data_IF_487915438548
#
_entry.id   IF_487915438548
#
_cell.length_a   1.000
_cell.length_b   1.000
_cell.length_c   1.000
_cell.angle_alpha   90.00
_cell.angle_beta   90.00
_cell.angle_gamma   90.00
#
_symmetry.space_group_name_H-M   'P 1'
#
loop_
_entity.id
_entity.type
_entity.pdbx_description
1 polymer ?
#
# COMPACT_ATOMS: atom_id res chain seq x y z
N UNK A 1 -20.05 6.53 -12.12
CA UNK A 1 -19.47 5.37 -12.17
C UNK A 1 -18.16 5.59 -12.22
N UNK A 2 -17.67 5.57 -10.93
CA UNK A 2 -15.84 5.65 -11.00
C UNK A 2 -15.14 5.17 -12.19
N UNK A 3 -14.36 4.87 -13.48
CA UNK A 3 -13.93 4.27 -14.16
C UNK A 3 -13.09 3.22 -13.92
N UNK A 4 -12.93 2.33 -13.83
CA UNK A 4 -11.97 1.19 -14.04
C UNK A 4 -11.20 0.99 -14.76
N UNK A 5 -9.71 0.69 -14.77
CA UNK A 5 -8.81 0.58 -15.49
C UNK A 5 -8.64 -1.34 -15.52
N UNK A 6 -8.61 -2.08 -15.80
CA UNK A 6 -7.69 -3.15 -16.21
C UNK A 6 -6.70 -3.16 -17.21
N UNK A 7 -5.97 -3.49 -16.49
CA UNK A 7 -4.54 -3.47 -17.29
C UNK A 7 -3.79 -4.82 -17.59
N UNK A 8 -3.66 -5.84 -18.39
CA UNK A 8 -3.02 -6.80 -18.12
C UNK A 8 -1.52 -7.01 -18.09
N UNK A 9 -0.68 -7.01 -17.01
CA UNK A 9 0.52 -7.07 -15.97
C UNK A 9 1.29 -7.79 -16.11
N UNK A 10 1.76 -7.56 -18.16
CA UNK A 10 2.68 -9.00 -18.86
C UNK A 10 2.77 -8.39 -20.07
N UNK A 11 3.84 -8.90 -21.36
CA UNK A 11 3.63 -8.74 -22.32
C UNK A 11 2.21 -9.65 -22.63
N UNK A 12 2.36 -9.63 -23.79
CA UNK A 12 1.01 -9.99 -24.91
C UNK A 12 1.72 -11.86 -24.95
N UNK A 13 0.94 -12.61 -23.74
CA UNK A 13 1.06 -14.40 -23.50
C UNK A 13 1.94 -14.55 -22.85
N UNK A 14 2.48 -13.44 -21.57
CA UNK A 14 2.84 -13.84 -20.50
C UNK A 14 2.03 -13.83 -19.26
N UNK A 15 1.53 -14.60 -18.81
CA UNK A 15 1.07 -15.87 -17.60
C UNK A 15 0.40 -14.50 -16.71
N UNK A 16 -1.48 -15.21 -16.87
CA UNK A 16 -2.24 -15.43 -15.36
C UNK A 16 -2.03 -13.96 -14.46
N UNK A 17 -1.71 -12.97 -14.69
CA UNK A 17 -1.52 -11.79 -13.90
C UNK A 17 -2.37 -10.68 -14.23
N UNK A 18 -3.15 -10.30 -13.76
CA UNK A 18 -4.12 -8.99 -14.03
C UNK A 18 -3.80 -7.72 -12.85
N UNK A 19 -3.93 -6.60 -13.15
CA UNK A 19 -4.01 -5.22 -12.48
C UNK A 19 -5.12 -4.61 -12.87
N UNK A 20 -6.10 -3.92 -11.59
CA UNK A 20 -7.42 -3.16 -11.76
C UNK A 20 -7.05 -2.06 -10.33
N UNK A 21 -7.63 -1.17 -11.29
CA UNK A 21 -7.18 -0.16 -10.43
C UNK A 21 -8.60 0.95 -10.64
N UNK A 22 -8.79 1.34 -9.20
CA UNK A 22 -9.75 2.25 -8.42
C UNK A 22 -9.52 3.49 -7.96
N UNK A 23 -9.61 4.76 -8.22
CA UNK A 23 -9.45 6.21 -7.50
C UNK A 23 -10.08 5.85 -6.23
N UNK A 24 -9.19 5.94 -5.12
CA UNK A 24 -9.80 6.41 -3.58
C UNK A 24 -9.23 7.83 -3.46
N UNK A 25 -10.35 8.97 -2.85
CA UNK A 25 -10.18 9.70 -2.25
C UNK A 25 -10.13 9.74 -0.71
N UNK A 26 -9.23 9.59 -0.03
CA UNK A 26 -9.13 9.85 1.55
C UNK A 26 -8.47 11.07 1.65
N UNK A 27 -8.82 11.87 3.18
CA UNK A 27 -8.12 12.77 3.58
C UNK A 27 -7.35 14.24 2.47
N UNK A 28 -8.48 14.71 1.57
CA UNK A 28 -7.98 14.78 0.32
C UNK A 28 -6.93 14.89 -0.81
N UNK A 29 -6.81 13.24 -0.55
CA UNK A 29 -5.97 13.28 -1.63
C UNK A 29 -6.51 11.89 -2.44
N UNK A 30 -6.18 11.98 -3.86
CA UNK A 30 -6.64 11.13 -4.88
C UNK A 30 -5.80 10.21 -5.20
N UNK A 31 -5.82 8.98 -5.02
CA UNK A 31 -4.70 8.02 -5.42
C UNK A 31 -5.68 6.79 -5.71
N UNK A 32 -4.91 6.22 -7.05
CA UNK A 32 -5.28 4.96 -7.28
C UNK A 32 -4.66 3.92 -6.69
N UNK A 33 -5.66 3.21 -6.10
CA UNK A 33 -5.55 1.63 -5.21
C UNK A 33 -5.58 0.86 -6.21
N UNK A 34 -4.71 -0.33 -6.16
CA UNK A 34 -5.02 -1.79 -7.55
C UNK A 34 -4.69 -2.86 -6.43
N UNK A 35 -6.15 -3.56 -7.16
CA UNK A 35 -5.83 -5.38 -6.76
C UNK A 35 -5.44 -6.10 -7.82
N UNK A 36 -4.39 -6.67 -7.37
CA UNK A 36 -3.98 -7.71 -8.12
C UNK A 36 -4.51 -9.12 -8.32
N UNK A 37 -4.67 -9.65 -9.61
CA UNK A 37 -5.13 -10.96 -9.89
C UNK A 37 -4.34 -12.15 -10.47
N UNK A 38 -4.25 -13.27 -9.86
CA UNK A 38 -3.25 -14.24 -10.33
C UNK A 38 -4.39 -15.38 -10.55
N UNK A 39 -4.29 -15.89 -11.58
CA UNK A 39 -5.01 -17.34 -11.65
C UNK A 39 -3.69 -18.05 -11.55
N UNK A 40 -4.22 -19.36 -10.43
CA UNK A 40 -3.30 -20.52 -10.07
C UNK A 40 -3.37 -21.97 -10.92
N UNK A 41 -2.47 -22.40 -10.97
CA UNK A 41 -2.29 -24.17 -11.32
C UNK A 41 -3.40 -24.72 -11.77
N UNK A 42 -4.45 -24.70 -10.69
CA UNK A 42 -5.98 -24.98 -10.71
C UNK A 42 -6.91 -24.29 -10.93
N UNK A 43 -6.57 -23.15 -11.40
CA UNK A 43 -7.72 -22.42 -12.66
C UNK A 43 -8.14 -21.64 -12.05
N UNK A 44 -8.37 -21.25 -10.30
CA UNK A 44 -8.77 -20.42 -9.14
C UNK A 44 -8.15 -19.09 -9.29
N UNK A 45 -8.67 -18.24 -8.87
CA UNK A 45 -8.21 -16.65 -8.44
C UNK A 45 -7.66 -16.36 -7.15
N UNK A 46 -6.81 -16.16 -7.42
CA UNK A 46 -5.87 -15.42 -6.11
C UNK A 46 -5.64 -13.82 -6.17
N UNK A 47 -6.41 -12.54 -5.21
CA UNK A 47 -6.73 -11.54 -5.17
C UNK A 47 -5.84 -11.36 -4.23
N UNK A 48 -4.81 -9.88 -4.34
CA UNK A 48 -4.22 -9.05 -3.49
C UNK A 48 -4.54 -8.17 -3.74
N UNK A 49 -4.82 -7.39 -2.55
CA UNK A 49 -5.25 -5.74 -2.03
C UNK A 49 -6.67 -5.72 -3.00
N UNK A 50 -7.93 -6.02 -2.29
CA UNK A 50 -9.07 -6.25 -2.99
C UNK A 50 -9.69 -4.54 -2.83
N UNK A 51 -10.03 -4.63 -4.22
CA UNK A 51 -10.85 -2.93 -4.21
C UNK A 51 -12.06 -3.05 -4.32
N UNK A 52 -12.91 -2.31 -4.67
CA UNK A 52 -14.57 -2.11 -4.06
C UNK A 52 -15.17 -2.82 -5.98
N UNK A 53 -15.79 -3.93 -5.05
CA UNK A 53 -16.63 -4.93 -6.07
C UNK A 53 -17.86 -4.55 -6.71
N UNK A 54 -17.76 -3.54 -7.74
CA UNK A 54 -18.22 -3.58 -8.92
C UNK A 54 -19.17 -4.15 -9.44
N UNK A 55 -20.47 -3.81 -10.12
CA UNK A 55 -20.87 -4.86 -11.06
C UNK A 55 -19.68 -5.22 -12.47
N UNK A 56 -19.36 -4.21 -13.05
CA UNK A 56 -18.20 -4.54 -13.71
C UNK A 56 -17.08 -5.34 -13.47
N UNK A 57 -16.68 -4.79 -12.56
CA UNK A 57 -15.23 -5.74 -11.85
C UNK A 57 -15.45 -6.99 -11.73
N UNK A 58 -17.06 -7.20 -11.19
CA UNK A 58 -17.12 -8.90 -10.89
C UNK A 58 -17.34 -9.45 -12.52
N UNK A 59 -18.00 -8.78 -12.93
CA UNK A 59 -18.21 -9.75 -14.78
C UNK A 59 -17.00 -10.10 -15.20
N UNK A 60 -16.00 -9.11 -14.87
CA UNK A 60 -14.75 -9.15 -15.25
C UNK A 60 -14.16 -10.02 -14.33
N UNK A 61 -13.94 -10.51 -13.69
CA UNK A 61 -13.48 -10.99 -12.44
C UNK A 61 -13.98 -12.68 -13.34
N UNK A 62 -15.44 -12.99 -12.97
CA UNK A 62 -16.19 -14.03 -13.80
C UNK A 62 -15.76 -14.57 -15.16
N UNK A 63 -15.26 -13.94 -15.99
CA UNK A 63 -14.73 -13.92 -17.35
C UNK A 63 -13.24 -15.21 -17.20
N UNK A 64 -12.33 -14.61 -15.70
CA UNK A 64 -11.00 -15.11 -15.65
C UNK A 64 -11.47 -16.21 -15.23
N UNK A 65 -11.99 -16.40 -13.86
CA UNK A 65 -12.03 -17.70 -13.10
C UNK A 65 -12.62 -17.65 -11.89
N UNK A 66 -12.91 -18.49 -10.91
CA UNK A 66 -13.26 -18.50 -9.67
C UNK A 66 -12.21 -17.98 -8.47
N UNK A 67 -12.71 -16.60 -7.83
CA UNK A 67 -12.32 -16.49 -6.61
C UNK A 67 -11.74 -17.33 -5.65
N UNK A 68 -10.63 -17.99 -5.39
CA UNK A 68 -10.41 -19.07 -4.27
C UNK A 68 -9.98 -18.47 -3.33
N UNK A 69 -9.33 -17.04 -3.12
CA UNK A 69 -8.33 -16.63 -2.22
C UNK A 69 -8.05 -15.09 -2.57
N UNK A 70 -8.27 -14.25 -1.43
CA UNK A 70 -8.04 -13.22 -1.43
C UNK A 70 -7.12 -12.91 0.09
N UNK A 71 -6.33 -11.62 -0.32
CA UNK A 71 -5.38 -11.53 0.43
C UNK A 71 -5.12 -10.33 0.80
N UNK A 72 -4.84 -9.35 1.85
CA UNK A 72 -4.47 -8.16 2.14
C UNK A 72 -3.42 -8.03 2.76
N UNK A 73 -2.07 -7.60 1.41
CA UNK A 73 -0.90 -7.21 1.61
C UNK A 73 -0.61 -6.40 2.70
N UNK A 74 -0.94 -4.94 3.01
CA UNK A 74 -0.82 -4.06 4.44
C UNK A 74 -1.60 -4.48 5.18
N UNK A 75 -1.15 -3.29 6.60
CA UNK A 75 -2.21 -2.43 7.15
C UNK A 75 -2.66 -1.46 6.95
N UNK A 76 -2.10 -0.96 6.22
CA UNK A 76 -2.49 0.48 5.47
C UNK A 76 -4.20 0.58 5.05
N UNK A 77 -5.02 1.39 6.04
CA UNK A 77 -6.58 1.83 5.71
C UNK A 77 -6.97 1.49 4.15
N UNK A 78 -6.22 2.32 3.50
CA UNK A 78 -6.90 2.44 2.10
C UNK A 78 -6.65 1.08 1.16
N UNK A 79 -5.88 0.38 1.11
CA UNK A 79 -6.04 -1.02 1.19
C UNK A 79 -7.25 -2.21 1.49
N UNK A 80 -7.24 -1.75 2.55
CA UNK A 80 -8.38 -2.70 3.93
C UNK A 80 -9.75 -2.08 3.20
N UNK A 81 -9.95 -1.47 2.98
CA UNK A 81 -11.09 -0.34 2.99
C UNK A 81 -12.44 -1.41 2.06
N UNK A 82 -12.35 -1.95 1.14
CA UNK A 82 -13.18 -2.80 0.48
C UNK A 82 -13.17 -4.28 0.48
N UNK A 83 -11.88 -4.59 1.55
CA UNK A 83 -12.03 -5.93 1.62
C UNK A 83 -12.55 -7.36 2.54
N UNK A 84 -13.93 -6.19 3.39
CA UNK A 84 -14.80 -6.85 3.67
C UNK A 84 -16.36 -6.88 2.54
N UNK A 85 -16.02 -6.02 2.20
CA UNK A 85 -17.50 -5.89 0.98
C UNK A 85 -16.91 -6.63 -0.52
N UNK A 86 -15.75 -6.80 -0.79
CA UNK A 86 -15.25 -7.51 -1.56
C UNK A 86 -15.51 -9.16 -1.34
N UNK A 87 -15.38 -9.55 0.03
CA UNK A 87 -15.51 -11.14 0.75
C UNK A 87 -16.94 -11.28 0.79
N UNK A 88 -17.82 -10.26 0.74
CA UNK A 88 -19.19 -10.36 0.90
C UNK A 88 -19.50 -11.26 -0.58
N UNK A 89 -18.82 -11.01 -1.35
CA UNK A 89 -19.27 -11.15 -2.68
C UNK A 89 -18.65 -12.93 -3.14
N UNK A 90 -17.88 -12.89 -2.58
CA UNK A 90 -16.67 -14.60 -2.66
C UNK A 90 -16.91 -15.05 -0.94
N UNK A 91 -18.20 -15.75 -0.89
CA UNK A 91 -18.09 -16.05 1.06
C UNK A 91 -17.46 -17.45 1.50
N UNK A 92 -17.15 -18.19 -0.05
CA UNK A 92 -16.11 -19.22 -0.11
C UNK A 92 -14.80 -19.65 0.10
N UNK A 93 -14.08 -17.93 -0.43
CA UNK A 93 -13.04 -17.44 -0.86
C UNK A 93 -12.18 -17.61 0.87
N UNK A 94 -11.14 -17.90 0.90
CA UNK A 94 -10.20 -17.89 1.96
C UNK A 94 -9.64 -16.01 1.92
N UNK A 95 -9.89 -16.07 3.39
CA UNK A 95 -8.79 -14.87 3.64
C UNK A 95 -7.67 -14.82 4.00
N UNK A 96 -6.32 -14.11 3.76
CA UNK A 96 -5.52 -14.22 4.55
C UNK A 96 -5.09 -12.43 4.60
N UNK A 97 -4.74 -12.50 5.92
CA UNK A 97 -4.37 -11.08 6.65
C UNK A 97 -2.78 -11.17 6.93
N UNK A 98 -2.23 -9.58 6.50
CA UNK A 98 -1.07 -9.32 7.34
C UNK A 98 -1.16 -9.10 8.43
N UNK A 99 -0.40 -9.43 9.40
CA UNK A 99 -0.13 -9.09 10.82
C UNK A 99 -0.33 -7.70 10.98
N UNK A 100 -1.02 -7.35 12.20
CA UNK A 100 -1.28 -5.95 12.72
C UNK A 100 -2.68 -5.24 12.32
N UNK A 101 -3.18 -5.92 11.16
CA UNK A 101 -5.13 -5.28 10.62
C UNK A 101 -5.58 -5.89 11.97
N UNK A 102 -6.39 -4.44 11.89
CA UNK A 102 -7.49 -4.79 12.94
C UNK A 102 -8.53 -4.81 12.34
N UNK A 103 -9.35 -5.84 13.23
CA UNK A 103 -10.87 -6.16 12.56
C UNK A 103 -11.54 -5.24 13.45
N UNK A 104 -12.11 -4.56 14.23
CA UNK A 104 -12.90 -3.47 14.38
C UNK A 104 -12.01 -2.35 14.75
N UNK A 105 -13.12 -1.17 14.72
CA UNK A 105 -12.66 -0.11 15.57
C UNK A 105 -12.53 0.05 16.78
N UNK A 106 -11.64 0.09 17.79
CA UNK A 106 -11.28 0.37 19.15
C UNK A 106 -11.97 0.89 19.65
N UNK A 107 -12.56 1.78 19.50
CA UNK A 107 -13.89 2.92 20.27
C UNK A 107 -15.24 3.04 19.94
N UNK A 108 -15.38 2.09 19.31
CA UNK A 108 -17.10 2.22 18.79
C UNK A 108 -17.90 0.40 18.73
N UNK A 109 -17.45 -0.37 19.25
CA UNK A 109 -17.93 -1.75 19.35
C UNK A 109 -19.36 -2.24 18.90
N UNK A 110 -20.20 -0.78 18.99
CA UNK A 110 -21.75 -0.61 19.50
C UNK A 110 -22.33 -0.17 18.17
N UNK A 111 -21.76 0.32 17.30
CA UNK A 111 -22.31 0.73 15.83
C UNK A 111 -22.25 0.23 15.15
N UNK A 112 -23.83 0.03 14.82
CA UNK A 112 -24.71 -0.97 13.50
C UNK A 112 -24.43 0.23 12.92
N UNK A 113 -23.89 0.01 11.44
CA UNK A 113 -23.94 1.06 10.40
C UNK A 113 -25.43 0.78 9.48
N UNK A 114 -26.52 1.51 9.35
CA UNK A 114 -27.07 1.27 8.78
C UNK A 114 -27.03 2.68 8.08
N UNK A 115 -27.03 2.51 6.87
CA UNK A 115 -26.82 3.60 5.77
C UNK A 115 -25.48 4.41 5.61
N UNK A 116 -24.28 4.17 6.21
CA UNK A 116 -23.06 4.84 5.80
C UNK A 116 -22.46 3.37 5.01
N UNK A 117 -22.48 3.38 3.81
CA UNK A 117 -21.47 2.67 2.83
C UNK A 117 -20.31 2.93 2.90
N UNK A 118 -19.84 4.28 3.54
CA UNK A 118 -18.03 3.86 3.32
C UNK A 118 -17.82 3.56 4.67
N UNK A 119 -18.19 3.52 5.91
CA UNK A 119 -17.95 3.46 7.53
C UNK A 119 -17.77 1.95 7.68
N UNK A 120 -18.99 1.36 7.30
CA UNK A 120 -19.55 -0.41 7.15
C UNK A 120 -18.37 -1.31 7.53
N UNK A 121 -16.95 -1.27 6.19
CA UNK A 121 -16.10 -2.01 6.33
C UNK A 121 -14.96 -2.03 7.43
N UNK A 122 -14.91 -0.76 7.90
CA UNK A 122 -13.87 -0.08 9.26
C UNK A 122 -14.61 -0.80 10.21
N UNK A 123 -15.88 -0.87 10.50
CA UNK A 123 -16.21 -1.55 11.73
C UNK A 123 -17.53 -2.61 12.13
N UNK A 124 -17.12 -3.64 10.83
CA UNK A 124 -17.50 -4.79 10.96
C UNK A 124 -16.29 -5.45 10.61
N UNK A 125 -16.37 -6.57 11.56
CA UNK A 125 -15.29 -7.61 11.61
C UNK A 125 -15.55 -8.38 10.11
N UNK A 126 -13.88 -8.64 10.07
CA UNK A 126 -13.61 -8.89 8.82
C UNK A 126 -13.85 -10.65 9.31
N UNK A 127 -13.87 -11.62 8.96
CA UNK A 127 -13.42 -13.04 8.63
C UNK A 127 -12.10 -12.94 8.42
N UNK A 128 -10.94 -13.67 9.29
CA UNK A 128 -9.67 -13.68 8.72
C UNK A 128 -9.53 -15.31 8.89
N UNK A 129 -9.08 -16.12 8.10
CA UNK A 129 -8.94 -17.63 8.02
C UNK A 129 -7.36 -17.86 8.38
N UNK A 130 -6.56 -17.05 7.87
CA UNK A 130 -5.58 -17.27 8.49
C UNK A 130 -4.45 -15.51 8.40
N UNK A 131 -3.07 -15.71 8.95
CA UNK A 131 -2.20 -14.98 8.98
C UNK A 131 -1.32 -15.31 7.52
N UNK A 132 -0.45 -14.05 7.36
CA UNK A 132 0.53 -14.00 6.68
C UNK A 132 1.97 -14.21 7.21
N UNK A 133 2.12 -14.85 8.26
CA UNK A 133 3.45 -15.28 9.38
C UNK A 133 4.76 -15.70 8.55
N UNK A 134 5.68 -15.47 9.06
CA UNK A 134 6.51 -16.57 7.86
C UNK A 134 6.69 -17.86 7.98
N UNK A 135 5.97 -18.53 6.89
CA UNK A 135 6.16 -19.93 6.61
C UNK A 135 4.70 -20.38 7.18
N UNK A 136 3.62 -19.21 7.47
CA UNK A 136 2.25 -19.48 7.98
C UNK A 136 2.67 -20.21 9.49
N UNK A 137 3.43 -19.96 10.24
CA UNK A 137 3.89 -20.22 11.54
C UNK A 137 2.83 -19.47 12.93
N UNK A 138 2.72 -19.69 13.67
CA UNK A 138 2.82 -19.12 15.03
C UNK A 138 4.26 -18.40 15.36
N UNK A 139 3.68 -16.52 15.81
CA UNK A 139 4.44 -15.95 16.06
C UNK A 139 4.06 -14.79 16.66
N UNK A 140 4.99 -14.00 17.73
CA UNK A 140 5.04 -13.30 18.11
C UNK A 140 5.15 -11.92 17.87
N UNK A 141 4.13 -11.18 17.66
CA UNK A 141 4.53 -9.49 17.05
C UNK A 141 4.39 -8.39 17.55
N UNK A 142 5.35 -7.75 18.61
CA UNK A 142 4.47 -6.61 19.45
C UNK A 142 3.71 -7.08 20.25
N UNK A 143 4.66 -8.27 20.80
CA UNK A 143 3.56 -9.02 22.15
C UNK A 143 1.80 -9.43 21.47
N UNK A 144 1.49 -9.15 20.56
CA UNK A 144 0.50 -9.57 20.01
C UNK A 144 0.97 -11.20 19.56
N UNK A 145 0.19 -12.36 20.14
CA UNK A 145 0.28 -13.39 19.53
C UNK A 145 -0.47 -13.98 18.47
N UNK A 146 0.19 -14.22 17.28
CA UNK A 146 -0.69 -14.75 16.33
C UNK A 146 -0.56 -16.51 15.95
N UNK A 147 -1.75 -16.81 15.46
CA UNK A 147 -1.66 -18.57 15.84
C UNK A 147 -1.39 -18.80 14.14
N UNK A 148 -0.84 -19.88 14.54
CA UNK A 148 -0.59 -20.88 13.15
C UNK A 148 -1.65 -20.95 12.11
N UNK A 149 -1.19 -20.59 10.59
CA UNK A 149 -2.27 -20.59 9.88
C UNK A 149 -2.32 -21.96 9.07
N UNK A 150 -3.42 -22.41 8.32
CA UNK A 150 -2.95 -23.49 7.46
C UNK A 150 -2.06 -23.60 6.69
N UNK A 151 -1.76 -23.84 5.98
CA UNK A 151 -0.76 -23.42 4.54
C UNK A 151 -1.16 -23.65 3.34
N UNK A 152 -2.21 -21.92 2.92
CA UNK A 152 -2.90 -22.42 1.77
C UNK A 152 -2.02 -23.21 0.87
N UNK A 153 -3.04 -23.83 0.00
CA UNK A 153 -2.62 -24.52 -1.56
C UNK A 153 -1.90 -23.73 -2.54
N UNK A 154 -1.98 -22.64 -3.01
CA UNK A 154 -1.21 -21.46 -3.46
C UNK A 154 -0.19 -21.25 -3.18
N UNK A 155 1.00 -21.63 -1.63
CA UNK A 155 2.15 -21.85 -1.19
C UNK A 155 3.57 -22.29 -2.12
N UNK A 156 2.90 -23.11 -2.84
CA UNK A 156 3.70 -23.66 -3.56
C UNK A 156 4.09 -22.69 -4.89
N UNK A 157 3.18 -21.66 -5.47
CA UNK A 157 3.09 -21.25 -6.41
C UNK A 157 3.48 -19.11 -6.41
N UNK A 158 3.37 -19.22 -5.08
CA UNK A 158 3.50 -17.68 -4.40
C UNK A 158 4.44 -17.53 -3.23
N UNK A 159 5.72 -17.27 -3.19
CA UNK A 159 6.16 -17.15 -1.95
C UNK A 159 5.60 -15.36 -1.29
N UNK A 160 5.96 -15.43 0.08
CA UNK A 160 5.48 -14.02 0.86
C UNK A 160 6.87 -14.08 2.07
N UNK A 161 6.47 -12.57 2.07
CA UNK A 161 7.74 -12.27 2.79
C UNK A 161 6.92 -11.00 3.71
N UNK A 162 6.80 -11.09 4.99
CA UNK A 162 6.19 -10.03 6.09
C UNK A 162 7.47 -9.29 6.63
N UNK A 163 7.03 -7.42 6.14
CA UNK A 163 7.92 -6.44 7.25
C UNK A 163 7.02 -6.28 7.90
N UNK A 164 7.42 -6.31 8.94
CA UNK A 164 6.73 -6.09 10.15
C UNK A 164 7.37 -4.95 11.62
N UNK A 165 7.42 -3.97 11.12
CA UNK A 165 8.07 -2.87 11.98
C UNK A 165 7.25 -2.35 13.31
N UNK A 166 7.89 -2.22 14.03
CA UNK A 166 7.14 -1.86 15.71
C UNK A 166 8.09 0.22 15.83
N UNK A 167 6.78 0.65 15.28
CA UNK A 167 7.61 2.38 14.97
C UNK A 167 6.98 3.01 16.39
N UNK A 168 7.44 4.08 16.78
CA UNK A 168 6.88 4.52 18.12
C UNK A 168 5.47 5.00 18.29
N UNK A 169 5.19 5.21 16.93
CA UNK A 169 3.97 5.88 16.63
C UNK A 169 2.82 4.90 16.10
N UNK A 170 3.14 3.89 15.31
CA UNK A 170 1.90 3.00 14.86
C UNK A 170 3.17 1.65 14.14
N UNK A 171 2.41 0.12 14.82
CA UNK A 171 2.95 -1.08 14.21
C UNK A 171 2.95 -0.70 12.74
N UNK A 172 3.52 -1.28 11.87
CA UNK A 172 3.47 -0.84 10.28
C UNK A 172 3.39 -2.44 9.74
N UNK A 173 2.59 -3.02 9.09
CA UNK A 173 2.84 -4.40 8.26
C UNK A 173 2.47 -4.25 6.99
N UNK A 174 3.72 -4.89 6.11
CA UNK A 174 3.16 -5.16 4.48
C UNK A 174 3.94 -6.65 4.30
N UNK A 175 3.24 -7.64 3.52
CA UNK A 175 3.66 -8.45 3.13
C UNK A 175 4.15 -8.25 1.59
N UNK A 176 5.40 -8.51 1.14
CA UNK A 176 5.78 -9.00 -0.50
C UNK A 176 5.14 -9.96 -0.62
N UNK A 177 4.65 -10.33 -2.58
CA UNK A 177 4.81 -11.72 -2.68
C UNK A 177 5.34 -11.91 -4.04
N UNK A 178 6.20 -12.98 -4.19
CA UNK A 178 6.77 -13.32 -5.58
C UNK A 178 5.81 -14.15 -6.07
N UNK A 179 5.12 -14.05 -7.36
CA UNK A 179 4.89 -14.93 -8.34
C UNK A 179 5.62 -15.88 -8.74
N UNK A 180 5.90 -16.45 -8.75
CA UNK A 180 7.17 -17.64 -9.04
C UNK A 180 6.86 -17.76 -10.49
N UNK A 181 6.09 -18.24 -11.23
CA UNK A 181 5.71 -18.25 -12.57
C UNK A 181 6.32 -16.73 -13.26
N UNK A 182 6.03 -16.03 -13.15
CA UNK A 182 5.94 -15.01 -13.75
C UNK A 182 7.31 -13.89 -13.63
N UNK A 183 7.51 -14.15 -12.01
CA UNK A 183 9.00 -13.20 -11.56
C UNK A 183 8.57 -12.26 -10.84
N UNK A 184 7.44 -11.91 -10.66
CA UNK A 184 6.43 -10.96 -10.16
C UNK A 184 6.38 -10.66 -9.42
N UNK A 185 7.21 -9.26 -8.28
CA UNK A 185 7.15 -9.03 -6.91
C UNK A 185 6.17 -8.54 -6.78
N UNK A 186 4.90 -8.44 -5.99
CA UNK A 186 3.90 -7.30 -5.38
C UNK A 186 4.45 -7.40 -4.17
N UNK A 187 4.25 -5.35 -3.75
CA UNK A 187 4.55 -4.80 -3.01
C UNK A 187 3.02 -3.88 -2.46
N UNK A 188 2.93 -3.64 -1.92
CA UNK A 188 1.74 -2.50 -1.47
C UNK A 188 2.33 -1.10 -1.45
N UNK A 189 2.65 -0.91 -0.46
CA UNK A 189 3.46 0.80 -0.50
C UNK A 189 5.17 1.00 -0.22
N UNK A 190 5.84 -0.15 -0.33
CA UNK A 190 7.02 -0.14 -0.33
C UNK A 190 8.01 0.22 -1.36
N UNK A 191 7.39 -0.20 -2.33
CA UNK A 191 8.15 0.29 -3.92
C UNK A 191 7.02 1.42 -4.89
N UNK A 192 7.64 2.48 -5.32
CA UNK A 192 6.58 3.00 -6.63
C UNK A 192 7.86 2.91 -7.37
N UNK A 193 6.66 3.58 -8.47
CA UNK A 193 7.75 3.36 -10.21
C UNK A 193 6.63 4.53 -10.41
N UNK A 194 7.24 5.56 -11.53
CA UNK A 194 6.75 6.63 -12.27
C UNK A 194 7.38 6.82 -13.35
N UNK A 195 6.54 6.11 -14.32
CA UNK A 195 6.54 6.34 -15.79
C UNK A 195 7.03 8.02 -16.49
N UNK A 196 8.14 8.59 -16.79
CA UNK A 196 7.84 9.74 -17.36
C UNK A 196 7.62 10.03 -18.18
N UNK A 197 7.38 8.89 -18.88
CA UNK A 197 6.27 9.17 -20.54
C UNK A 197 4.88 8.69 -20.61
N UNK A 198 4.13 8.10 -19.26
CA UNK A 198 2.92 7.65 -19.17
C UNK A 198 2.09 8.58 -18.57
N UNK A 199 0.77 8.88 -19.51
CA UNK A 199 -0.76 9.99 -18.40
C UNK A 199 -1.85 8.69 -17.68
N UNK A 200 -1.90 8.92 -16.68
CA UNK A 200 -3.22 8.20 -16.48
C UNK A 200 -4.33 8.81 -16.48
N UNK A 201 -5.64 8.66 -16.47
CA UNK A 201 -6.86 9.03 -16.53
C UNK A 201 -7.49 10.07 -15.66
N UNK A 202 -6.44 9.78 -14.05
CA UNK A 202 -6.54 10.90 -13.87
C UNK A 202 -6.80 11.70 -14.15
N UNK A 203 -4.96 12.24 -14.31
CA UNK A 203 -4.53 13.38 -14.78
C UNK A 203 -5.05 14.02 -16.28
N UNK A 204 -5.27 12.80 -17.01
CA UNK A 204 -6.04 13.30 -18.68
C UNK A 204 -6.77 13.74 -18.27
N UNK A 205 -8.41 13.24 -17.21
CA UNK A 205 -9.79 13.37 -17.12
C UNK A 205 -10.18 14.59 -16.72
N UNK A 206 -9.25 14.80 -15.39
CA UNK A 206 -9.01 15.85 -14.60
C UNK A 206 -9.53 17.49 -14.86
N UNK A 207 -10.86 17.74 -14.80
CA UNK A 207 -11.51 19.22 -15.25
C UNK A 207 -11.61 19.50 -13.77
N UNK A 208 -10.83 20.41 -13.86
CA UNK A 208 -11.03 21.60 -12.82
C UNK A 208 -12.63 21.53 -11.58
N UNK A 209 -12.33 21.03 -10.24
CA UNK A 209 -13.66 21.84 -9.69
C UNK A 209 -13.18 22.66 -8.95
N UNK A 210 -13.38 24.07 -8.83
CA UNK A 210 -13.27 25.23 -8.21
C UNK A 210 -13.52 25.28 -6.70
N UNK A 211 -14.98 24.27 -6.54
CA UNK A 211 -15.32 23.83 -5.25
C UNK A 211 -14.68 23.34 -3.91
N UNK A 212 -13.60 22.55 -4.55
CA UNK A 212 -12.90 22.07 -3.84
C UNK A 212 -11.64 22.36 -3.11
N UNK A 213 -11.28 22.69 -1.84
CA UNK A 213 -9.87 23.10 -1.55
C UNK A 213 -9.11 21.53 -1.51
N UNK A 214 -7.96 21.68 -2.35
CA UNK A 214 -6.66 20.94 -3.23
C UNK A 214 -6.58 20.22 -4.26
N UNK A 215 -6.67 21.24 -5.45
CA UNK A 215 -6.09 20.42 -6.36
C UNK A 215 -5.50 21.77 -7.26
N UNK A 216 -4.32 22.07 -7.18
CA UNK A 216 -3.30 23.52 -7.61
C UNK A 216 -2.45 23.46 -8.44
N UNK A 217 -3.26 23.18 -9.79
CA UNK A 217 -1.97 22.90 -10.69
C UNK A 217 -2.10 24.21 -12.07
N UNK A 218 -1.22 24.78 -12.37
CA UNK A 218 -1.10 25.72 -13.13
C UNK A 218 -1.15 24.80 -14.64
N UNK A 219 -2.40 25.75 -15.02
CA UNK A 219 -2.36 25.26 -16.44
C UNK A 219 -1.75 25.19 -17.70
N UNK A 220 -0.41 25.66 -18.01
CA UNK A 220 0.64 25.20 -18.47
C UNK A 220 1.34 23.87 -18.01
N UNK A 221 0.90 23.52 -16.66
CA UNK A 221 1.66 21.87 -16.90
C UNK A 221 1.45 20.66 -17.45
N UNK A 222 2.06 19.85 -17.79
CA UNK A 222 2.14 18.66 -18.44
C UNK A 222 1.08 17.69 -17.52
N UNK A 223 0.63 17.29 -18.28
CA UNK A 223 -0.37 15.97 -17.49
C UNK A 223 0.95 14.63 -16.80
N UNK A 224 1.81 14.43 -17.12
CA UNK A 224 3.25 13.36 -16.43
C UNK A 224 3.06 14.65 -15.17
N UNK A 225 3.31 15.91 -14.98
CA UNK A 225 3.85 16.49 -14.19
C UNK A 225 2.57 17.02 -13.26
N UNK A 226 1.61 17.00 -13.71
CA UNK A 226 0.74 16.89 -12.61
C UNK A 226 0.10 15.59 -11.74
N UNK A 227 0.44 14.58 -12.79
CA UNK A 227 0.57 13.01 -12.14
C UNK A 227 1.51 13.08 -11.20
N UNK A 228 2.33 13.51 -11.21
CA UNK A 228 4.27 13.58 -10.42
C UNK A 228 3.40 14.42 -9.25
N UNK A 229 2.69 15.71 -9.23
CA UNK A 229 2.49 16.39 -8.64
C UNK A 229 1.17 15.90 -7.19
N UNK A 230 0.50 15.44 -7.87
CA UNK A 230 -0.98 14.18 -7.58
C UNK A 230 -0.61 13.57 -6.37
N UNK A 231 0.49 12.81 -7.17
CA UNK A 231 1.03 11.83 -6.23
C UNK A 231 2.30 12.13 -5.61
N UNK A 232 2.72 13.43 -5.64
CA UNK A 232 3.57 13.87 -4.49
C UNK A 232 3.04 14.46 -3.23
N UNK A 233 2.05 15.02 -3.46
CA UNK A 233 0.80 15.70 -2.31
C UNK A 233 0.48 14.02 -1.32
N UNK A 234 0.56 13.68 -2.25
CA UNK A 234 -0.08 11.84 -0.92
C UNK A 234 0.94 12.00 -0.10
N UNK A 235 2.09 11.49 -0.65
CA UNK A 235 3.20 11.21 0.20
C UNK A 235 3.85 12.54 1.48
N UNK A 236 4.38 13.53 0.02
CA UNK A 236 4.81 14.58 1.23
C UNK A 236 3.89 15.65 1.77
N UNK A 237 2.41 15.70 1.96
CA UNK A 237 1.59 16.29 2.36
C UNK A 237 1.59 17.82 1.97
N UNK A 238 3.49 18.57 1.69
CA UNK A 238 2.91 20.04 1.80
C UNK A 238 4.07 20.35 0.62
N UNK A 239 5.01 19.67 -0.14
CA UNK A 239 5.98 20.89 -0.81
C UNK A 239 5.97 20.05 -2.51
N UNK A 240 6.50 21.84 -2.66
CA UNK A 240 6.56 21.23 -4.32
C UNK A 240 8.31 21.19 -4.36
N UNK A 241 7.88 20.12 -4.91
CA UNK A 241 10.09 19.34 -6.21
C UNK A 241 10.10 20.68 -7.35
N UNK A 242 11.13 21.08 -7.15
CA UNK A 242 11.48 21.94 -8.86
C UNK A 242 11.36 20.71 -9.59
N UNK A 243 11.66 20.88 -10.35
CA UNK A 243 11.78 20.05 -12.05
C UNK A 243 12.80 18.96 -12.19
N UNK A 244 13.69 19.68 -11.62
CA UNK A 244 14.86 18.42 -12.01
C UNK A 244 14.75 17.43 -10.51
N UNK A 245 14.69 17.72 -9.41
CA UNK A 245 14.48 17.02 -8.44
C UNK A 245 13.54 15.78 -8.64
N UNK A 246 12.03 16.35 -9.60
CA UNK A 246 11.05 15.74 -10.42
C UNK A 246 11.97 14.68 -11.56
N UNK A 247 12.30 14.88 -12.30
CA UNK A 247 13.55 13.84 -13.25
C UNK A 247 13.94 12.92 -12.30
N UNK A 248 14.65 13.27 -11.51
CA UNK A 248 15.06 12.52 -11.01
C UNK A 248 14.42 11.13 -10.14
N UNK A 249 12.66 11.40 -10.04
CA UNK A 249 12.02 10.48 -9.31
C UNK A 249 11.24 9.81 -10.44
N UNK A 250 11.68 9.91 -11.45
CA UNK A 250 10.43 9.37 -12.66
C UNK A 250 11.66 7.79 -13.30
N UNK A 251 11.24 6.99 -14.01
CA UNK A 251 11.95 5.79 -14.61
C UNK A 251 12.93 4.92 -13.99
N UNK A 252 12.63 5.44 -12.52
CA UNK A 252 13.16 4.32 -11.42
C UNK A 252 12.19 3.56 -10.30
N UNK A 253 12.75 3.13 -9.80
CA UNK A 253 11.93 2.23 -8.47
C UNK A 253 12.33 2.88 -7.42
N UNK A 254 12.13 3.56 -6.58
CA UNK A 254 11.76 3.92 -5.01
C UNK A 254 11.28 3.64 -4.09
N UNK A 255 11.71 4.15 -3.11
CA UNK A 255 10.79 4.12 -1.61
C UNK A 255 10.38 5.74 -1.49
N UNK A 256 9.43 5.67 -1.15
CA UNK A 256 8.50 7.23 -0.81
C UNK A 256 9.79 7.49 0.90
N UNK A 257 9.31 8.59 0.78
CA UNK A 257 10.56 9.50 1.75
C UNK A 257 9.63 8.72 3.29
N UNK A 258 8.71 8.98 3.41
CA UNK A 258 8.06 9.12 4.57
C UNK A 258 7.96 7.29 5.01
N UNK A 259 8.03 6.74 4.45
CA UNK A 259 8.46 5.06 4.63
C UNK A 259 9.56 5.08 4.90
N UNK A 260 10.68 5.39 4.15
CA UNK A 260 12.14 5.96 4.10
C UNK A 260 12.52 6.06 5.88
N UNK A 261 11.81 7.01 5.90
CA UNK A 261 12.32 7.43 7.40
C UNK A 261 11.02 7.34 8.80
N UNK A 262 9.92 6.98 8.68
CA UNK A 262 9.29 6.88 9.53
C UNK A 262 9.22 5.26 9.82
N UNK A 263 9.59 4.13 8.43
CA UNK A 263 9.24 2.77 8.80
C UNK A 263 10.69 1.82 8.63
N UNK A 264 11.27 2.08 7.26
CA UNK A 264 12.43 1.69 6.96
C UNK A 264 13.63 1.78 7.95
N UNK A 265 13.67 3.28 8.17
CA UNK A 265 15.09 3.91 8.93
C UNK A 265 14.53 3.31 10.70
N UNK A 266 13.26 3.06 11.00
CA UNK A 266 12.80 2.89 12.46
C UNK A 266 13.70 1.45 13.41
N UNK A 267 13.48 0.42 12.11
CA UNK A 267 14.21 -0.39 11.94
C UNK A 267 15.15 -0.71 10.87
N UNK A 268 16.47 -0.44 10.82
CA UNK A 268 16.93 -0.86 9.58
C UNK A 268 17.67 -2.17 9.22
N UNK A 269 17.63 -2.64 10.57
CA UNK A 269 18.23 -4.70 10.57
C UNK A 269 17.35 -5.13 10.71
N UNK A 270 15.63 -5.48 10.90
CA UNK A 270 14.59 -6.03 10.03
C UNK A 270 14.37 -5.57 8.82
N UNK A 271 14.20 -4.23 8.29
CA UNK A 271 14.33 -3.54 7.16
C UNK A 271 15.27 -4.42 6.08
N UNK A 272 16.66 -4.21 6.24
CA UNK A 272 17.62 -5.04 5.37
C UNK A 272 17.45 -7.03 5.20
N UNK A 273 17.09 -7.42 6.77
CA UNK A 273 16.34 -8.47 6.11
C UNK A 273 15.30 -8.96 5.28
N UNK A 274 14.46 -8.43 5.36
CA UNK A 274 13.26 -8.23 4.35
C UNK A 274 13.44 -7.59 2.79
N UNK A 275 14.29 -6.88 2.80
CA UNK A 275 15.06 -6.24 1.57
C UNK A 275 16.24 -7.65 1.14
N UNK A 276 17.21 -8.18 1.75
CA UNK A 276 17.76 -9.18 1.09
C UNK A 276 16.89 -10.60 0.90
N UNK A 277 15.82 -10.93 1.58
CA UNK A 277 14.60 -11.44 1.49
C UNK A 277 14.55 -11.24 -0.35
N UNK A 278 13.93 -10.22 -0.84
CA UNK A 278 13.42 -9.28 -2.22
C UNK A 278 14.42 -9.38 -2.92
N UNK A 279 15.92 -8.90 -2.64
CA UNK A 279 16.97 -9.60 -3.50
C UNK A 279 17.17 -11.33 -4.08
N UNK A 280 16.89 -12.07 -2.61
CA UNK A 280 17.11 -13.43 -2.97
C UNK A 280 16.47 -13.63 -3.78
N UNK A 281 15.20 -13.63 -3.89
CA UNK A 281 13.98 -13.82 -4.66
C UNK A 281 14.12 -12.95 -6.63
N UNK A 282 15.13 -12.42 -6.67
CA UNK A 282 15.12 -11.65 -7.84
C UNK A 282 14.57 -11.49 -9.16
N UNK A 283 12.92 -10.66 -8.76
CA UNK A 283 11.78 -10.43 -9.55
C UNK A 283 12.76 -9.90 -11.45
N UNK A 284 11.57 -10.21 -11.87
CA UNK A 284 11.67 -9.29 -13.25
C UNK A 284 10.72 -8.18 -13.10
N UNK A 285 10.00 -7.73 -12.57
CA UNK A 285 8.78 -7.18 -12.45
C UNK A 285 8.15 -6.41 -11.01
N UNK A 286 7.93 -5.40 -11.34
CA UNK A 286 7.36 -5.19 -9.36
C UNK A 286 5.79 -4.63 -9.92
N UNK A 287 4.94 -4.86 -9.16
CA UNK A 287 3.43 -4.39 -9.29
C UNK A 287 3.27 -4.18 -7.63
N UNK A 288 3.42 -2.41 -7.56
CA UNK A 288 3.26 -1.68 -6.50
C UNK A 288 1.36 -1.46 -6.27
N UNK A 289 1.43 -1.13 -5.02
CA UNK A 289 -0.70 -0.72 -5.09
C UNK A 289 -0.61 0.98 -5.89
N UNK A 290 0.28 1.50 -6.21
CA UNK A 290 0.33 2.83 -6.11
C UNK A 290 0.66 2.91 -7.63
N UNK A 291 0.26 4.10 -8.21
CA UNK A 291 1.48 4.68 -9.51
C UNK A 291 1.61 3.46 -10.61
N UNK A 292 2.31 3.77 -11.45
CA UNK A 292 2.53 3.10 -12.45
C UNK A 292 3.28 1.99 -12.42
N UNK A 293 2.12 0.31 -12.86
CA UNK A 293 2.83 -0.52 -12.69
C UNK A 293 2.06 -1.53 -13.81
N UNK A 294 2.30 -2.80 -14.61
CA UNK A 294 4.01 -3.10 -13.84
C UNK A 294 4.80 -2.41 -14.19
N UNK A 295 6.10 -2.15 -13.43
CA UNK A 295 7.34 -1.87 -13.65
C UNK A 295 8.08 -2.50 -13.75
N UNK A 296 9.18 -2.38 -14.69
CA UNK A 296 10.31 -3.19 -14.83
C UNK A 296 11.18 -3.21 -13.59
N UNK A 297 12.16 -4.08 -13.00
CA UNK A 297 12.67 -4.54 -11.74
C UNK A 297 13.80 -5.62 -12.08
N UNK A 298 14.68 -4.97 -11.78
CA UNK A 298 16.32 -5.90 -11.46
C UNK A 298 16.62 -5.77 -10.29
N UNK A 299 17.59 -6.45 -10.00
CA UNK A 299 18.67 -6.46 -8.85
C UNK A 299 18.92 -5.25 -8.87
N UNK A 300 19.70 -4.47 -9.35
CA UNK A 300 20.47 -3.15 -9.01
C UNK A 300 18.90 -2.50 -8.94
N UNK A 301 18.34 -2.30 -9.35
CA UNK A 301 16.98 -1.16 -9.48
C UNK A 301 16.53 -1.21 -8.20
N UNK A 302 16.45 -2.57 -7.27
CA UNK A 302 16.16 -3.10 -6.75
C UNK A 302 17.41 -1.92 -5.01
N UNK A 303 18.21 -2.78 -5.83
CA UNK A 303 19.65 -2.04 -4.52
C UNK A 303 19.61 -0.47 -4.27
N UNK A 304 19.38 -0.06 -5.63
CA UNK A 304 19.48 1.13 -5.85
C UNK A 304 18.29 1.94 -5.20
N UNK A 305 17.01 1.74 -5.26
CA UNK A 305 16.06 2.14 -4.27
C UNK A 305 15.93 1.90 -3.36
N UNK A 306 16.86 0.90 -2.61
CA UNK A 306 16.84 0.62 -0.88
C UNK A 306 18.09 1.03 -0.38
N UNK A 307 19.27 1.50 -1.45
CA UNK A 307 20.42 2.15 -0.67
C UNK A 307 20.51 2.83 0.42
N UNK A 308 19.58 3.45 0.70
CA UNK A 308 19.59 4.52 2.10
C UNK A 308 19.83 2.88 3.86
N UNK A 309 19.08 2.00 2.83
CA UNK A 309 19.37 0.83 4.05
C UNK A 309 20.99 -0.07 3.90
N UNK A 310 21.22 -0.31 2.06
CA UNK A 310 21.78 -1.20 2.15
C UNK A 310 23.27 -0.63 1.98
N UNK A 311 23.35 0.79 1.69
CA UNK A 311 24.71 1.44 1.01
C UNK A 311 24.33 2.85 1.51
N UNK A 312 24.14 3.47 2.63
CA UNK A 312 23.89 4.98 2.55
C UNK A 312 25.37 5.74 2.02
N UNK A 313 25.62 5.66 2.01
CA UNK A 313 26.70 6.78 1.62
C UNK A 313 26.37 6.99 -0.46
N UNK A 314 25.64 5.40 -0.81
CA UNK A 314 25.47 6.23 -2.32
C UNK A 314 24.06 6.22 -2.56
N UNK A 315 23.45 6.03 -1.17
CA UNK A 315 21.68 6.56 -0.52
C UNK A 315 21.56 8.13 -1.53
N UNK A 316 20.30 8.46 -2.11
CA UNK A 316 20.49 9.44 -2.67
C UNK A 316 19.74 11.06 -1.45
N UNK A 317 20.63 11.78 -1.89
CA UNK A 317 20.04 12.61 -0.23
C UNK A 317 18.29 12.72 -0.42
N UNK A 318 17.83 12.83 0.43
CA UNK A 318 15.97 13.14 0.69
C UNK A 318 16.45 15.12 0.52
N UNK A 319 15.84 15.26 -0.78
CA UNK A 319 15.49 16.72 -0.71
C UNK A 319 15.35 17.82 0.23
N UNK A 320 16.94 18.56 0.19
CA UNK A 320 17.13 19.20 1.59
C UNK A 320 16.30 20.18 2.04
N UNK A 321 15.54 20.22 3.32
CA UNK A 321 14.63 20.51 3.82
C UNK A 321 13.16 19.32 4.08
N UNK A 322 13.27 18.48 4.01
CA UNK A 322 12.12 17.48 3.24
C UNK A 322 11.38 16.57 4.77
N UNK A 323 11.70 16.59 6.12
CA UNK A 323 10.83 15.95 6.91
C UNK A 323 10.24 17.10 8.11
N UNK A 324 11.02 18.06 8.04
CA UNK A 324 10.59 19.00 9.02
C UNK A 324 9.30 19.08 9.26
N UNK A 325 8.43 19.61 8.05
CA UNK A 325 6.92 19.48 8.11
C UNK A 325 6.33 18.15 8.34
N UNK A 326 6.61 16.99 8.31
CA UNK A 326 5.63 15.81 8.40
C UNK A 326 6.17 15.51 10.11
N UNK A 327 7.36 15.43 10.36
CA UNK A 327 7.70 15.62 11.87
C UNK A 327 6.73 16.43 12.75
N UNK A 328 7.01 17.76 12.28
CA UNK A 328 6.23 18.93 12.93
C UNK A 328 5.08 18.93 13.22
N UNK A 329 4.40 18.34 11.86
CA UNK A 329 2.76 18.10 11.61
C UNK A 329 2.47 16.60 12.61
N UNK A 330 3.27 15.48 12.91
CA UNK A 330 3.34 13.98 13.23
C UNK A 330 3.18 14.77 14.75
N UNK A 331 4.43 15.59 15.25
CA UNK A 331 4.61 15.96 16.66
C UNK A 331 3.31 17.21 17.47
N UNK A 332 3.22 17.61 16.01
CA UNK A 332 2.01 18.51 16.24
C UNK A 332 0.80 17.75 16.81
N UNK A 333 0.46 16.74 16.08
CA UNK A 333 -0.67 16.10 15.88
C UNK A 333 -0.33 14.92 17.42
N UNK A 334 0.53 14.16 18.02
CA UNK A 334 0.77 13.40 18.67
C UNK A 334 0.92 14.20 20.06
N UNK A 335 1.60 15.43 20.14
CA UNK A 335 1.14 16.62 21.09
C UNK A 335 -0.02 17.24 21.58
N UNK A 336 -0.83 17.22 20.48
CA UNK A 336 -2.06 17.68 20.63
C UNK A 336 -3.45 16.79 21.29
N UNK A 337 -3.09 15.51 20.70
CA UNK A 337 -4.22 14.16 20.99
C UNK A 337 -3.63 13.30 22.02
N UNK A 338 -2.19 12.80 22.29
CA UNK A 338 -2.06 11.73 22.81
C UNK A 338 -1.47 12.31 24.25
N UNK A 339 -1.04 13.21 23.99
CA UNK A 339 0.45 14.18 25.12
C UNK A 339 -0.86 15.26 26.11
N UNK A 340 -2.36 15.43 25.84
CA UNK A 340 -3.15 16.35 26.89
C UNK A 340 -3.28 15.82 28.27
N UNK A 341 -3.00 14.57 28.73
CA UNK A 341 -3.78 14.09 29.68
C UNK A 341 -2.09 14.42 30.51
N UNK A 342 -0.99 14.17 29.86
CA UNK A 342 -0.02 14.15 30.69
C UNK A 342 0.87 15.89 30.79
N UNK A 343 0.31 16.81 30.17
CA UNK A 343 0.71 18.09 29.87
C UNK A 343 -0.12 18.85 31.20
N UNK A 344 -1.63 18.39 31.34
CA UNK A 344 -2.59 18.17 32.10
C UNK A 344 -2.29 17.90 33.60
N UNK A 345 -1.90 16.82 34.00
CA UNK A 345 -1.33 16.31 35.36
C UNK A 345 0.04 17.21 35.72
N UNK A 346 0.81 17.34 34.65
CA UNK A 346 2.17 18.43 35.46
C UNK A 346 1.82 19.52 35.85
N UNK A 347 0.75 20.37 34.77
CA UNK A 347 0.57 21.57 35.38
C UNK A 347 -0.53 21.91 36.53
N UNK A 348 -0.85 20.96 37.39
CA UNK A 348 -1.75 20.84 38.47
C UNK A 348 -0.36 20.38 39.27
N UNK A 349 0.40 19.89 39.27
CA UNK A 349 1.74 19.45 40.58
C UNK A 349 2.54 20.56 40.91
N UNK A 350 2.15 21.70 39.64
CA UNK A 350 3.37 23.10 39.92
C UNK A 350 2.15 24.09 40.71
N UNK A 351 0.80 23.74 40.65
CA UNK A 351 0.08 24.76 41.42
C UNK A 351 -0.45 24.21 43.51
N UNK A 352 -0.47 23.11 43.88
CA UNK A 352 -0.11 22.58 45.07
C UNK A 352 1.18 22.88 45.94
#
# INVERSE_FOLDING_TARGET
PAPFWGRAAGPEGAGDVWVFEQPVGFLNVTVNIRMTVVRLEDGGLWVHDPIAPTEQLLEQLAQLGEVRHVVLGATAIEHKFFARSFLDRFPEASFYATPGVFNYVPFRPDLEPRGLGLFVDLIRPTRIDGWLTPGFAATTLNGVDYPASEVPSWAGEIDHALLFLDTDIASLGETAFLIKGSRTLLVTDSLTFIDSGSTDWLTESGKRDRSFPFNLYPEEWTPERKKAVDMMQIYTIQTPYGDREFESLTDRLYVCPQLRLFVFESDPAGSREWIDTLLRWNPKQVVASHFDAPAPCSQQGLRDAFSFILDRESAPPLPGDYCMGVLKAVQIVLRRTLFRERLEAGRMQELE
#
